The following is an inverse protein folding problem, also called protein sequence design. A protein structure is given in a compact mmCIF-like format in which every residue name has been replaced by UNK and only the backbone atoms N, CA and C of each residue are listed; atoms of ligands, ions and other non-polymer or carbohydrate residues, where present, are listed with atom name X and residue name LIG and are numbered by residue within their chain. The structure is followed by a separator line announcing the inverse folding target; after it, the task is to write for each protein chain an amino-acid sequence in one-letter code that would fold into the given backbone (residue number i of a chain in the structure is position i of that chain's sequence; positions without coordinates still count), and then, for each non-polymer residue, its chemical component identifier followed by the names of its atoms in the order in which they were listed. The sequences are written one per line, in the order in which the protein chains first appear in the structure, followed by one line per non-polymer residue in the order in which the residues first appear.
data_IF_277321196699
#
_entry.id   IF_277321196699
#
_cell.length_a   1.000
_cell.length_b   1.000
_cell.length_c   1.000
_cell.angle_alpha   90.00
_cell.angle_beta   90.00
_cell.angle_gamma   90.00
#
_symmetry.space_group_name_H-M   'P 1'
#
loop_
_entity.id
_entity.type
_entity.pdbx_description
1 polymer ?
#
# COMPACT_ATOMS: atom_id res chain seq x y z
N UNK A 1 -8.06 6.92 -2.96
CA UNK A 1 -7.00 5.82 -3.25
C UNK A 1 -5.66 6.43 -3.15
N UNK A 2 -4.62 6.15 -2.50
CA UNK A 2 -3.10 6.57 -2.43
C UNK A 2 -2.62 6.54 -3.15
N UNK A 3 -0.99 7.23 -3.72
CA UNK A 3 -0.10 6.51 -4.03
C UNK A 3 0.74 6.04 -3.23
N UNK A 4 0.98 6.43 -2.14
CA UNK A 4 1.93 5.66 -0.97
C UNK A 4 1.89 6.37 0.52
N UNK A 5 1.18 5.32 0.96
CA UNK A 5 1.22 5.65 2.38
C UNK A 5 2.61 5.33 3.63
N UNK A 6 2.68 6.41 4.31
CA UNK A 6 3.92 6.56 5.13
C UNK A 6 3.58 5.95 6.44
N UNK A 7 3.54 4.81 7.21
CA UNK A 7 2.80 4.19 8.32
C UNK A 7 4.05 4.63 9.68
N UNK A 8 3.61 5.30 10.93
CA UNK A 8 4.66 5.46 12.07
C UNK A 8 3.66 4.46 12.71
N UNK A 9 3.95 3.22 12.72
CA UNK A 9 3.69 2.39 14.17
C UNK A 9 4.00 3.13 15.86
N UNK A 10 3.53 2.61 16.87
CA UNK A 10 3.89 2.02 18.15
C UNK A 10 4.88 0.78 17.97
N UNK A 11 5.51 0.04 18.79
CA UNK A 11 6.28 -0.70 19.39
C UNK A 11 5.14 -2.39 19.44
N UNK A 12 3.76 -1.71 19.18
CA UNK A 12 2.97 -3.23 19.67
C UNK A 12 2.61 -3.54 17.90
N UNK A 13 2.50 -4.54 17.75
CA UNK A 13 2.82 -5.62 16.52
C UNK A 13 1.03 -5.42 16.47
N UNK A 14 0.42 -5.91 15.20
CA UNK A 14 -0.65 -5.84 14.62
C UNK A 14 -0.54 -5.72 13.35
N UNK A 15 0.14 -4.87 12.50
CA UNK A 15 -0.26 -4.81 11.33
C UNK A 15 0.03 -6.23 10.44
N UNK A 16 -0.53 -6.56 9.48
CA UNK A 16 -0.43 -7.51 8.67
C UNK A 16 -1.04 -6.99 6.96
N UNK A 17 0.40 -7.78 6.40
CA UNK A 17 0.13 -7.77 4.87
C UNK A 17 -0.42 -8.95 4.26
N UNK A 18 -1.49 -8.78 3.22
CA UNK A 18 -1.62 -10.22 2.17
C UNK A 18 -0.62 -10.17 1.08
N UNK A 19 0.04 -11.59 0.64
CA UNK A 19 1.01 -11.94 -0.48
C UNK A 19 0.41 -13.33 -0.60
N UNK A 20 -0.15 -13.92 -1.46
CA UNK A 20 -0.26 -14.90 -2.62
C UNK A 20 -1.21 -15.74 -1.51
N UNK A 21 -2.71 -15.14 -1.19
CA UNK A 21 -3.86 -15.90 -0.03
C UNK A 21 -3.35 -15.81 0.86
N UNK A 22 -1.83 -15.55 1.84
CA UNK A 22 -1.46 -15.72 2.95
C UNK A 22 -0.94 -14.62 3.58
N UNK A 23 -1.68 -14.34 5.06
CA UNK A 23 -1.54 -13.08 5.73
C UNK A 23 0.23 -13.02 6.60
N UNK A 24 0.81 -11.85 6.60
CA UNK A 24 2.04 -11.77 7.42
C UNK A 24 2.03 -10.84 7.90
N UNK A 25 2.24 -11.20 9.43
CA UNK A 25 3.22 -10.06 10.43
C UNK A 25 3.89 -9.00 9.89
N UNK A 26 4.06 -7.85 9.96
CA UNK A 26 4.73 -6.62 9.67
C UNK A 26 5.65 -6.50 11.07
N UNK A 27 7.05 -7.33 11.17
CA UNK A 27 7.75 -6.75 12.47
C UNK A 27 7.83 -5.12 12.64
N UNK A 28 7.25 -4.64 13.85
CA UNK A 28 8.03 -3.98 13.95
C UNK A 28 9.50 -3.73 13.92
N UNK A 29 10.26 -2.78 13.78
CA UNK A 29 11.43 -2.27 13.82
C UNK A 29 11.68 -0.87 14.51
N UNK A 30 12.57 -0.75 15.57
CA UNK A 30 12.59 0.51 16.38
C UNK A 30 13.39 1.96 15.03
N UNK A 31 12.51 2.65 15.23
CA UNK A 31 12.96 3.57 14.11
C UNK A 31 12.56 3.87 12.78
N UNK A 32 12.29 2.62 12.50
CA UNK A 32 11.47 2.62 10.75
C UNK A 32 9.91 2.98 10.93
N UNK A 33 10.13 3.06 9.53
CA UNK A 33 8.42 3.77 9.13
C UNK A 33 8.76 2.20 8.17
N UNK A 34 6.85 2.16 8.38
CA UNK A 34 6.48 1.06 7.01
C UNK A 34 5.60 1.90 6.17
N UNK A 35 6.33 1.71 4.64
CA UNK A 35 5.88 2.02 3.58
C UNK A 35 5.17 1.37 2.85
N UNK A 36 3.57 1.77 2.23
CA UNK A 36 2.96 0.90 1.39
C UNK A 36 2.93 1.68 0.29
N UNK A 37 2.60 0.67 -1.04
CA UNK A 37 2.61 1.25 -2.21
C UNK A 37 0.77 0.99 -2.77
N UNK A 38 0.24 2.23 -2.64
CA UNK A 38 -1.10 2.37 -2.79
C UNK A 38 -1.32 2.45 -4.20
N UNK A 39 -2.88 2.38 -4.93
CA UNK A 39 -4.00 1.61 -6.03
C UNK A 39 -2.57 2.60 -7.69
N UNK A 40 -2.17 3.90 -7.21
CA UNK A 40 -2.04 5.13 -7.81
C UNK A 40 -0.34 4.50 -8.91
N UNK A 41 -0.34 4.08 -7.49
CA UNK A 41 1.81 3.47 -8.15
C UNK A 41 1.64 2.79 -8.87
N UNK A 42 0.60 1.43 -8.69
CA UNK A 42 0.55 0.59 -8.87
C UNK A 42 -0.17 0.67 -10.30
N UNK A 43 -1.09 1.48 -10.66
CA UNK A 43 -1.41 2.16 -11.93
C UNK A 43 -0.54 2.77 -12.58
N UNK A 44 0.12 3.75 -12.21
CA UNK A 44 1.47 4.34 -12.91
C UNK A 44 2.20 3.35 -13.62
N UNK A 45 2.67 2.64 -12.34
CA UNK A 45 4.04 1.32 -13.02
C UNK A 45 3.39 0.37 -14.14
N UNK A 46 2.24 0.48 -14.23
CA UNK A 46 1.49 -0.51 -14.91
C UNK A 46 1.48 -2.22 -14.28
N UNK A 47 1.17 -2.15 -12.84
CA UNK A 47 1.37 -3.55 -12.35
C UNK A 47 2.87 -3.90 -11.76
N UNK A 48 4.14 -2.96 -11.70
CA UNK A 48 5.51 -3.16 -11.60
C UNK A 48 5.53 -3.13 -10.03
N UNK A 49 4.92 -2.69 -9.98
CA UNK A 49 4.32 -2.33 -8.07
C UNK A 49 3.40 -2.67 -7.70
N UNK A 50 3.10 -3.71 -6.40
CA UNK A 50 1.92 -4.27 -6.03
C UNK A 50 1.48 -3.61 -4.50
N UNK A 51 0.02 -2.59 -5.02
CA UNK A 51 -0.77 -2.28 -4.28
C UNK A 51 -1.31 -3.85 -3.35
N UNK A 52 -1.45 -4.13 -2.20
CA UNK A 52 -1.73 -5.08 -1.14
C UNK A 52 -2.82 -5.07 -0.22
N UNK A 53 -3.30 -6.08 -0.05
CA UNK A 53 -4.10 -6.33 1.32
C UNK A 53 -3.47 -6.11 2.34
N UNK A 54 -3.78 -5.23 3.36
CA UNK A 54 -3.17 -5.24 4.56
C UNK A 54 -4.42 -5.31 5.83
N UNK A 55 -3.94 -5.07 6.44
CA UNK A 55 -5.28 -5.33 7.80
C UNK A 55 -4.99 -4.92 9.14
N UNK A 56 -5.37 -4.73 10.36
CA UNK A 56 -4.88 -4.55 11.49
C UNK A 56 -5.49 -5.56 12.47
N UNK A 57 -4.73 -6.19 13.07
CA UNK A 57 -5.04 -7.21 14.78
C UNK A 57 -5.57 -6.50 15.60
N UNK A 58 -6.41 -6.68 16.34
CA UNK A 58 -6.33 -6.00 17.61
C UNK A 58 -6.81 -7.35 18.94
N UNK A 59 -5.65 -6.63 19.99
CA UNK A 59 -5.77 -7.19 21.16
C UNK A 59 -6.23 -6.65 22.71
N UNK A 60 -6.46 -6.94 23.70
CA UNK A 60 -7.30 -6.68 24.70
C UNK A 60 -6.38 -6.55 25.84
N UNK A 61 -4.69 -6.93 25.75
CA UNK A 61 -3.81 -7.03 26.44
C UNK A 61 -2.89 -5.09 26.30
N UNK A 62 -3.16 -4.70 25.05
CA UNK A 62 -2.09 -3.68 24.91
C UNK A 62 -2.84 -2.63 23.95
N UNK A 63 -2.72 -1.61 23.91
CA UNK A 63 -3.02 -0.29 23.14
C UNK A 63 -2.00 -0.15 22.15
N UNK A 64 -2.38 -0.16 20.80
CA UNK A 64 -1.95 -0.24 19.47
C UNK A 64 -2.22 1.16 19.12
N UNK A 65 -1.20 2.00 18.71
CA UNK A 65 -1.32 3.11 17.89
C UNK A 65 -0.03 3.44 17.26
N UNK A 66 -1.12 3.74 15.61
CA UNK A 66 -0.03 4.20 14.51
C UNK A 66 -0.92 5.77 13.85
N UNK A 67 -0.09 6.58 12.74
CA UNK A 67 -0.34 7.77 12.14
C UNK A 67 0.02 7.24 10.70
N UNK A 68 -0.48 7.02 9.87
CA UNK A 68 -0.95 7.31 8.06
C UNK A 68 -0.47 8.14 8.19
N UNK A 69 0.13 8.91 7.32
CA UNK A 69 0.38 9.69 6.14
C UNK A 69 0.30 9.20 4.53
N UNK A 70 -0.83 9.74 4.35
CA UNK A 70 -1.13 9.24 2.63
C UNK A 70 -0.95 10.44 1.78
N UNK A 71 0.62 10.40 0.92
CA UNK A 71 0.58 10.53 -0.09
C UNK A 71 -0.15 10.65 -1.25
N UNK A 72 -1.35 11.95 -1.60
CA UNK A 72 -2.34 11.86 -3.50
C UNK A 72 -1.90 12.44 -4.60
N UNK A 73 -1.83 12.11 -5.17
CA UNK A 73 -2.24 13.11 -6.81
C UNK A 73 -3.26 14.02 -5.75
N UNK A 74 -3.82 14.89 -6.84
CA UNK A 74 -4.48 16.10 -6.93
C UNK A 74 -6.04 15.42 -7.06
N UNK A 75 -6.75 15.69 -6.66
CA UNK A 75 -8.09 15.09 -6.42
C UNK A 75 -8.78 14.65 -8.58
N UNK A 76 -8.24 15.66 -8.75
CA UNK A 76 -8.84 15.91 -10.25
C UNK A 76 -7.84 15.35 -11.65
N UNK A 77 -6.45 14.84 -11.25
CA UNK A 77 -5.64 14.49 -11.74
C UNK A 77 -5.86 12.98 -12.45
N UNK A 78 -6.02 12.88 -13.74
CA UNK A 78 -6.07 11.59 -13.93
C UNK A 78 -5.09 10.36 -13.95
N UNK A 79 -4.95 9.41 -13.32
CA UNK A 79 -3.79 8.68 -13.11
C UNK A 79 -3.69 7.34 -13.93
N UNK A 80 -2.88 7.21 -15.18
CA UNK A 80 -2.71 6.06 -15.66
C UNK A 80 -1.12 5.24 -15.90
N UNK A 81 -1.08 4.35 -16.50
CA UNK A 81 0.04 4.11 -17.34
C UNK A 81 1.11 5.19 -17.75
N UNK A 82 2.47 4.90 -16.86
CA UNK A 82 3.51 5.88 -17.65
C UNK A 82 4.05 5.62 -18.63
N UNK A 83 3.91 6.45 -19.87
CA UNK A 83 4.25 5.89 -21.27
C UNK A 83 5.34 4.63 -21.35
N UNK A 84 6.64 5.20 -20.79
CA UNK A 84 7.76 4.26 -20.56
C UNK A 84 7.03 2.60 -20.19
N UNK A 85 6.08 2.66 -19.47
CA UNK A 85 6.26 1.25 -18.48
C UNK A 85 5.18 0.47 -19.42
N UNK A 86 4.65 1.22 -20.77
CA UNK A 86 3.96 0.25 -21.86
C UNK A 86 4.73 -0.53 -22.73
N UNK A 87 6.48 0.28 -23.11
CA UNK A 87 7.27 -0.37 -23.98
C UNK A 87 7.24 -2.03 -23.91
N UNK A 88 6.68 -2.92 -22.80
CA UNK A 88 6.97 -4.03 -22.79
C UNK A 88 5.80 -5.31 -22.89
N UNK A 89 5.39 -4.75 -23.94
CA UNK A 89 3.69 -5.48 -24.27
C UNK A 89 2.93 -5.96 -23.15
N UNK A 90 2.96 -5.58 -21.99
CA UNK A 90 2.39 -6.10 -20.85
C UNK A 90 0.87 -4.76 -21.13
N UNK A 91 -0.48 -5.26 -21.09
CA UNK A 91 -1.65 -5.08 -21.29
C UNK A 91 -1.94 -4.11 -19.89
N UNK A 92 -2.07 -3.09 -20.22
CA UNK A 92 -2.31 -1.77 -19.06
C UNK A 92 -3.36 -2.11 -18.24
N UNK A 93 -2.45 -2.19 -17.04
CA UNK A 93 -3.71 -2.50 -15.73
C UNK A 93 -4.65 -1.46 -15.92
N UNK A 94 -5.64 -2.79 -15.43
CA UNK A 94 -7.02 -1.11 -15.39
C UNK A 94 -7.40 -0.80 -13.68
N UNK A 95 -7.79 0.31 -13.52
CA UNK A 95 -8.17 0.49 -12.19
C UNK A 95 -8.76 -0.80 -11.64
N UNK A 96 -8.15 -0.98 -9.83
CA UNK A 96 -8.79 -1.80 -9.60
C UNK A 96 -10.19 -1.45 -8.89
N UNK A 97 -11.32 -1.99 -9.26
CA UNK A 97 -12.49 -1.72 -8.63
C UNK A 97 -12.34 -2.38 -7.24
N UNK A 98 -12.72 -1.79 -6.33
CA UNK A 98 -12.91 -2.42 -4.88
C UNK A 98 -13.98 -2.14 -4.42
N UNK A 99 -15.13 -2.40 -5.06
CA UNK A 99 -16.80 -2.52 -4.72
C UNK A 99 -17.13 -3.94 -5.57
#
# INVERSE_FOLDING_TARGET
MCSITILLPNDIQGLQACRDGQWYCVKYIPNALVIHIGDQIEILSNGKYKSVFHRTTVTKDKTRMSWPVFLEPPPDLAVGPHPSSLMNRIPPVQTKKYW
#
